data_IF_921506731739
#
_entry.id   IF_921506731739
#
_cell.length_a   1.000
_cell.length_b   1.000
_cell.length_c   1.000
_cell.angle_alpha   90.00
_cell.angle_beta   90.00
_cell.angle_gamma   90.00
#
_symmetry.space_group_name_H-M   'P 1'
#
loop_
_entity.id
_entity.type
_entity.pdbx_description
1 polymer ?
#
# COMPACT_ATOMS: atom_id res chain seq x y z
N UNK A 1 20.59 3.68 -3.29
CA UNK A 1 19.90 5.54 -4.25
C UNK A 1 18.85 5.34 -3.33
N UNK A 2 18.08 6.61 -3.40
CA UNK A 2 16.24 7.05 -2.79
C UNK A 2 15.78 6.23 -4.26
N UNK A 3 14.72 5.77 -3.50
CA UNK A 3 13.31 5.45 -4.33
C UNK A 3 12.35 6.64 -4.11
N UNK A 4 13.08 8.18 -3.79
CA UNK A 4 12.31 8.88 -4.13
C UNK A 4 12.67 9.72 -5.22
N UNK A 5 13.52 9.38 -6.07
CA UNK A 5 13.94 10.03 -7.19
C UNK A 5 12.96 8.88 -8.63
N UNK A 6 12.22 8.01 -8.41
CA UNK A 6 11.17 7.57 -9.44
C UNK A 6 10.31 8.84 -9.61
N UNK A 7 9.28 8.37 -9.93
CA UNK A 7 7.98 9.34 -10.56
C UNK A 7 6.91 8.42 -10.04
N UNK A 8 6.13 8.99 -9.48
CA UNK A 8 4.53 8.20 -9.47
C UNK A 8 3.20 8.60 -10.39
N UNK A 9 2.62 8.35 -10.89
CA UNK A 9 1.34 9.26 -11.55
C UNK A 9 -0.03 8.02 -10.88
N UNK A 10 -0.23 8.63 -9.90
CA UNK A 10 -1.71 8.68 -8.86
C UNK A 10 -2.48 8.36 -9.69
N UNK A 11 -3.35 7.32 -9.50
CA UNK A 11 -4.79 6.86 -10.60
C UNK A 11 -6.12 7.37 -9.48
N UNK A 12 -6.94 7.81 -10.55
CA UNK A 12 -8.40 8.30 -9.49
C UNK A 12 -8.79 7.54 -8.31
N UNK A 13 -8.63 6.34 -8.69
CA UNK A 13 -8.74 5.46 -7.77
C UNK A 13 -8.36 4.63 -6.88
N UNK A 14 -8.19 4.33 -5.20
CA UNK A 14 -7.10 3.34 -4.86
C UNK A 14 -6.81 2.25 -5.62
N UNK A 15 -5.60 1.47 -5.85
CA UNK A 15 -5.71 -0.09 -6.02
C UNK A 15 -5.24 -0.93 -4.67
N UNK A 16 -5.27 -0.09 -3.27
CA UNK A 16 -5.35 -0.67 -2.48
C UNK A 16 -6.46 -0.28 -1.26
N UNK A 17 -7.34 -1.27 -0.88
CA UNK A 17 -8.71 -0.91 -0.20
C UNK A 17 -8.71 -1.52 1.10
N UNK A 18 -8.23 -1.29 2.37
CA UNK A 18 -8.35 -1.85 3.61
C UNK A 18 -9.68 -2.40 3.97
N UNK A 19 -9.90 -3.50 4.99
CA UNK A 19 -11.25 -3.74 5.56
C UNK A 19 -11.71 -2.90 6.45
N UNK A 20 -12.98 -2.76 6.57
CA UNK A 20 -13.69 -1.75 7.87
C UNK A 20 -13.01 -1.99 8.87
N UNK A 21 -12.36 -3.15 9.36
CA UNK A 21 -11.99 -3.65 10.48
C UNK A 21 -10.34 -4.29 10.48
N UNK A 22 -9.59 -4.05 11.08
CA UNK A 22 -8.18 -4.61 10.92
C UNK A 22 -7.49 -5.25 12.10
N UNK A 23 -7.26 -6.59 12.29
CA UNK A 23 -7.17 -6.76 13.37
C UNK A 23 -5.40 -5.80 13.81
N UNK A 24 -5.14 -5.38 14.78
CA UNK A 24 -3.83 -4.44 15.33
C UNK A 24 -2.62 -5.36 14.88
N UNK A 25 -2.63 -6.42 15.09
CA UNK A 25 -1.53 -7.47 14.85
C UNK A 25 -1.08 -7.24 13.73
N UNK A 26 -2.07 -7.46 12.67
CA UNK A 26 -1.86 -7.63 10.89
C UNK A 26 -1.80 -6.23 10.92
N UNK A 27 -2.34 -5.05 11.51
CA UNK A 27 -1.87 -4.25 10.93
C UNK A 27 -0.99 -3.58 10.90
N UNK A 28 -0.33 -3.67 12.07
CA UNK A 28 0.95 -3.81 12.61
C UNK A 28 2.59 -4.41 12.16
N UNK A 29 1.80 -5.79 11.67
CA UNK A 29 3.04 -6.29 10.15
C UNK A 29 2.67 -5.66 8.94
N UNK A 30 1.76 -5.22 8.95
CA UNK A 30 1.60 -4.07 7.48
C UNK A 30 2.65 -3.29 7.25
N UNK A 31 2.52 -2.04 8.54
CA UNK A 31 3.44 -1.18 8.88
C UNK A 31 4.43 -1.41 8.85
N UNK A 32 5.08 -2.52 9.59
CA UNK A 32 6.24 -2.38 9.37
C UNK A 32 7.37 -3.31 8.38
N UNK A 33 6.13 -4.04 7.43
CA UNK A 33 6.45 -4.89 6.40
C UNK A 33 6.56 -3.72 4.87
N UNK A 34 5.84 -2.55 4.67
CA UNK A 34 5.64 -2.08 3.83
C UNK A 34 7.02 -1.40 3.12
N UNK A 35 7.72 -1.57 2.62
CA UNK A 35 8.87 -0.67 1.99
C UNK A 35 9.07 0.77 1.83
N UNK A 36 7.68 1.13 1.32
CA UNK A 36 7.34 2.55 1.00
C UNK A 36 6.29 2.98 2.01
N UNK A 37 6.17 2.13 3.28
CA UNK A 37 5.46 3.10 4.71
C UNK A 37 4.36 3.76 4.02
N UNK A 38 3.33 2.59 3.50
CA UNK A 38 1.93 3.28 3.11
C UNK A 38 1.00 3.32 4.58
N UNK A 39 1.10 2.70 5.14
CA UNK A 39 0.46 1.83 6.40
C UNK A 39 0.56 2.62 7.59
N UNK A 40 -0.66 3.16 8.25
CA UNK A 40 -0.73 3.60 9.20
C UNK A 40 -1.73 3.77 10.04
N UNK A 41 -2.28 3.22 11.82
CA UNK A 41 -3.12 3.37 12.51
C UNK A 41 -3.65 4.68 12.48
N UNK A 42 -4.76 5.00 12.59
CA UNK A 42 -5.72 6.35 12.66
C UNK A 42 -5.50 6.76 14.74
N UNK A 43 -6.05 7.38 15.73
CA UNK A 43 -5.73 7.04 16.90
C UNK A 43 -6.93 6.36 16.97
N UNK A 44 -8.42 5.64 16.99
CA UNK A 44 -9.34 5.45 16.61
C UNK A 44 -9.07 3.58 16.70
N UNK A 45 -7.70 3.27 16.20
CA UNK A 45 -7.30 2.17 15.32
C UNK A 45 -7.90 1.58 14.04
N UNK A 46 -8.09 2.26 13.33
CA UNK A 46 -8.27 2.01 11.95
C UNK A 46 -7.33 1.61 10.74
N UNK A 47 -6.98 0.88 10.11
CA UNK A 47 -5.97 1.44 9.18
C UNK A 47 -5.84 2.44 7.82
N UNK A 48 -5.28 3.33 8.11
CA UNK A 48 -5.15 4.39 6.73
C UNK A 48 -4.29 3.63 5.87
N UNK A 49 -4.58 3.83 4.74
CA UNK A 49 -3.50 3.63 3.46
C UNK A 49 -3.06 4.50 2.54
N UNK A 50 -1.84 5.01 2.52
CA UNK A 50 -1.76 6.10 1.72
C UNK A 50 -1.05 5.59 0.28
N UNK A 51 -1.92 5.01 -0.53
CA UNK A 51 -1.35 4.29 -1.74
C UNK A 51 -0.46 4.31 -2.96
N UNK A 52 -0.66 5.97 -2.85
CA UNK A 52 -0.02 7.05 -4.16
C UNK A 52 1.31 6.82 -4.03
N UNK A 53 2.12 6.80 -3.54
CA UNK A 53 3.41 5.97 -2.72
C UNK A 53 3.93 4.52 -3.09
N UNK A 54 3.17 3.53 -3.63
CA UNK A 54 3.06 2.52 -3.72
C UNK A 54 3.90 2.01 -5.02
N UNK A 55 5.11 1.08 -4.83
CA UNK A 55 6.14 0.43 -5.22
C UNK A 55 5.32 -0.77 -5.92
N UNK A 56 4.59 -1.19 -6.10
CA UNK A 56 3.89 -2.16 -6.43
C UNK A 56 4.67 -3.72 -6.48
N UNK A 57 5.38 -3.75 -5.01
CA UNK A 57 6.31 -4.78 -5.16
C UNK A 57 5.35 -6.13 -4.07
N UNK A 58 4.03 -5.81 -4.08
CA UNK A 58 3.44 -6.75 -3.59
C UNK A 58 3.43 -7.17 -1.81
N UNK A 59 4.03 -7.03 -1.38
CA UNK A 59 4.18 -7.82 0.23
C UNK A 59 3.08 -7.20 0.92
N UNK A 60 2.13 -6.86 0.71
CA UNK A 60 0.92 -6.18 1.37
C UNK A 60 -0.19 -7.67 1.09
N UNK A 61 -0.36 -7.50 -0.41
CA UNK A 61 -1.14 -9.03 -0.58
C UNK A 61 -0.14 -9.89 -0.28
N UNK A 62 0.94 -10.53 0.04
CA UNK A 62 1.40 -11.81 0.80
C UNK A 62 1.01 -11.77 2.03
N UNK A 63 0.98 -10.69 2.61
CA UNK A 63 0.89 -11.14 4.13
C UNK A 63 -0.08 -11.43 4.30
N UNK A 64 -1.34 -10.85 3.70
CA UNK A 64 -2.47 -10.17 4.46
C UNK A 64 -4.11 -11.14 2.77
N UNK A 65 -4.70 -11.61 3.63
CA UNK A 65 -5.75 -11.58 2.67
C UNK A 65 -7.06 -10.40 3.22
N UNK A 66 -8.31 -11.61 2.03
CA UNK A 66 -9.40 -10.52 2.17
C UNK A 66 -10.08 -10.03 2.94
N UNK A 67 -9.40 -10.50 4.39
CA UNK A 67 -10.39 -9.85 5.60
C UNK A 67 -9.16 -8.95 5.91
N UNK A 68 -8.43 -8.50 5.52
CA UNK A 68 -7.13 -7.15 5.88
C UNK A 68 -7.37 -6.15 4.15
N UNK A 69 -7.37 -7.12 3.37
CA UNK A 69 -7.46 -5.77 2.44
C UNK A 69 -8.74 -6.40 1.47
N UNK A 70 -9.62 -5.94 0.76
CA UNK A 70 -10.42 -5.69 0.47
C UNK A 70 -10.53 -5.92 -1.26
N UNK A 71 -9.33 -5.14 -1.29
CA UNK A 71 -8.99 -4.78 -2.86
C UNK A 71 -7.24 -4.89 -2.79
N UNK A 72 -6.86 -5.87 -3.38
CA UNK A 72 -5.50 -5.33 -4.27
C UNK A 72 -5.54 -5.09 -5.65
N UNK A 73 -5.00 -4.69 -6.43
CA UNK A 73 -4.87 -4.89 -7.92
C UNK A 73 -3.31 -4.06 -7.95
N UNK A 74 -2.91 -3.84 -9.10
CA UNK A 74 -1.99 -3.26 -9.78
C UNK A 74 -2.71 -1.87 -10.09
N UNK A 75 -1.98 -0.71 -9.88
CA UNK A 75 -2.35 0.57 -10.67
C UNK A 75 -3.08 0.10 -12.80
N UNK A 76 -3.99 1.16 -12.91
CA UNK A 76 -4.21 0.98 -14.32
C UNK A 76 -3.04 0.82 -14.66
N UNK A 77 -2.93 0.57 -15.86
CA UNK A 77 -1.90 0.99 -16.90
C UNK A 77 -1.69 2.57 -17.24
N UNK A 78 0.09 2.43 -16.91
CA UNK A 78 0.07 4.10 -17.29
C UNK A 78 0.29 4.84 -15.95
N UNK A 79 -0.26 4.65 -14.62
CA UNK A 79 0.05 4.80 -13.41
C UNK A 79 0.85 4.18 -12.35
N UNK A 80 0.52 4.56 -10.78
CA UNK A 80 1.67 4.19 -10.23
C UNK A 80 2.98 4.19 -10.34
N UNK A 81 4.06 3.34 -9.84
CA UNK A 81 5.26 3.69 -10.09
C UNK A 81 5.83 3.58 -11.57
N UNK A 82 6.95 4.77 -11.79
CA UNK A 82 8.09 4.54 -12.74
C UNK A 82 9.45 4.48 -12.43
N UNK A 83 9.81 3.18 -12.63
CA UNK A 83 11.69 3.32 -11.97
C UNK A 83 12.62 3.49 -13.08
N UNK A 84 13.44 4.56 -12.62
CA UNK A 84 14.16 5.50 -13.27
C UNK A 84 15.56 4.93 -13.29
N UNK A 85 15.72 3.95 -12.34
CA UNK A 85 17.50 3.56 -12.13
C UNK A 85 17.68 2.35 -11.51
N UNK A 86 16.39 1.32 -12.00
CA UNK A 86 16.49 0.20 -12.08
C UNK A 86 16.92 -1.17 -10.68
#
# INVERSE_FOLDING_TARGET
MSVARNLWRAADAPHIVPADSVERQTAERLINACPAGLFALTPEGDLRVDYRGCLECGTCRLLCDESTLQQWRYPPSGFGITYRFG
#
